data_IF_435287316269
#
_entry.id   IF_435287316269
#
_cell.length_a   1.000
_cell.length_b   1.000
_cell.length_c   1.000
_cell.angle_alpha   90.00
_cell.angle_beta   90.00
_cell.angle_gamma   90.00
#
_symmetry.space_group_name_H-M   'P 1'
#
loop_
_entity.id
_entity.type
_entity.pdbx_description
1 polymer ?
#
# COMPACT_ATOMS: atom_id res chain seq x y z
N UNK A 1 -7.41 12.44 16.85
CA UNK A 1 -7.19 11.19 16.44
C UNK A 1 -7.93 10.99 15.25
N UNK A 2 -9.26 11.15 15.29
CA UNK A 2 -10.45 10.84 14.80
C UNK A 2 -10.50 10.66 12.87
N UNK A 3 -9.53 11.50 11.98
CA UNK A 3 -9.15 11.87 10.53
C UNK A 3 -8.77 10.35 10.11
N UNK A 4 -7.77 9.80 10.48
CA UNK A 4 -7.02 8.55 9.26
C UNK A 4 -7.84 7.07 9.69
N UNK A 5 -8.87 7.14 10.29
CA UNK A 5 -9.88 5.97 10.97
C UNK A 5 -11.01 6.04 9.48
N UNK A 6 -11.45 6.84 9.34
CA UNK A 6 -12.79 7.42 8.46
C UNK A 6 -11.82 6.77 6.60
N UNK A 7 -10.85 7.12 6.71
CA UNK A 7 -10.32 7.13 5.46
C UNK A 7 -9.98 5.84 5.13
N UNK A 8 -9.79 5.06 5.97
CA UNK A 8 -9.31 3.35 6.10
C UNK A 8 -10.50 2.64 5.95
N UNK A 9 -12.03 3.08 6.48
CA UNK A 9 -12.80 2.75 6.06
C UNK A 9 -14.07 3.09 5.00
N UNK A 10 -13.39 3.95 3.86
CA UNK A 10 -13.77 4.21 2.38
C UNK A 10 -13.14 3.37 1.56
N UNK A 11 -11.96 3.03 1.98
CA UNK A 11 -11.40 2.08 0.91
C UNK A 11 -12.27 0.75 0.57
N UNK A 12 -12.43 0.22 -0.60
CA UNK A 12 -12.73 -1.08 -0.87
C UNK A 12 -11.57 -2.25 0.18
N UNK A 13 -12.25 -3.28 -0.46
CA UNK A 13 -11.56 -4.34 0.61
C UNK A 13 -10.00 -4.64 -0.24
N UNK A 14 -9.97 -4.74 -1.45
CA UNK A 14 -8.91 -5.03 -2.18
C UNK A 14 -7.65 -3.55 -1.62
N UNK A 15 -8.16 -2.49 -1.52
CA UNK A 15 -6.85 -1.27 -1.15
C UNK A 15 -7.06 -1.59 0.20
N UNK A 16 -7.49 -1.70 0.93
CA UNK A 16 -7.42 -2.25 2.37
C UNK A 16 -6.45 -3.42 2.50
N UNK A 17 -6.48 -4.50 1.90
CA UNK A 17 -5.50 -5.37 1.66
C UNK A 17 -4.35 -5.46 1.56
N UNK A 18 -3.88 -4.38 0.54
CA UNK A 18 -3.12 -3.70 0.03
C UNK A 18 -1.96 -2.60 1.41
N UNK A 19 -2.98 -1.77 1.25
CA UNK A 19 -2.50 -1.00 2.87
C UNK A 19 -2.13 -2.04 3.82
N UNK A 20 -2.58 -2.73 3.89
CA UNK A 20 -2.73 -3.24 5.42
C UNK A 20 -1.18 -4.29 5.53
N UNK A 21 -0.79 -5.10 3.94
CA UNK A 21 0.72 -5.76 3.87
C UNK A 21 1.36 -4.59 3.81
N UNK A 22 1.14 -3.59 3.07
CA UNK A 22 2.83 -2.55 3.00
C UNK A 22 3.30 -1.83 4.34
N UNK A 23 1.83 -1.75 5.51
CA UNK A 23 2.68 -1.60 6.77
C UNK A 23 3.01 -2.66 7.57
N UNK A 24 2.19 -3.59 7.69
CA UNK A 24 2.86 -5.20 8.17
C UNK A 24 4.69 -5.01 7.43
N UNK A 25 4.66 -5.16 6.24
CA UNK A 25 6.08 -5.15 5.59
C UNK A 25 6.92 -4.32 5.97
N UNK A 26 6.34 -2.85 6.25
CA UNK A 26 7.64 -1.98 6.50
C UNK A 26 7.72 -1.81 7.69
N UNK A 27 7.04 -2.58 8.58
CA UNK A 27 6.94 -2.39 10.35
C UNK A 27 8.09 -3.57 10.41
N UNK A 28 8.21 -4.58 9.37
CA UNK A 28 8.77 -6.03 9.55
C UNK A 28 10.48 -5.63 9.43
N UNK A 29 10.35 -4.44 7.95
CA UNK A 29 11.59 -3.96 7.74
C UNK A 29 12.05 -3.10 7.29
N UNK A 30 11.23 -1.79 7.72
CA UNK A 30 11.59 -0.76 7.69
C UNK A 30 12.36 -0.04 6.38
N UNK A 31 11.76 -1.36 5.07
CA UNK A 31 12.33 -0.58 3.68
C UNK A 31 10.89 -0.47 3.10
N UNK A 32 10.96 0.33 1.90
CA UNK A 32 9.98 0.54 1.08
C UNK A 32 9.38 -0.21 0.50
N UNK A 33 8.22 -0.50 0.10
CA UNK A 33 7.69 -2.25 -0.42
C UNK A 33 7.48 -1.76 -2.11
N UNK A 34 7.73 -2.70 -2.96
CA UNK A 34 7.60 -2.72 -4.28
C UNK A 34 6.28 -2.90 -4.19
N UNK A 35 5.76 -2.90 -5.58
CA UNK A 35 4.44 -3.92 -6.40
C UNK A 35 4.23 -5.40 -6.69
N UNK A 36 5.56 -5.12 -7.19
CA UNK A 36 6.30 -6.46 -7.06
C UNK A 36 6.27 -7.89 -6.15
N UNK A 37 6.64 -7.12 -5.09
CA UNK A 37 7.29 -7.92 -3.88
C UNK A 37 5.56 -8.03 -3.25
N UNK A 38 5.01 -6.81 -3.03
CA UNK A 38 3.67 -7.06 -2.56
C UNK A 38 2.66 -8.06 -3.31
N UNK A 39 2.70 -7.92 -4.74
CA UNK A 39 1.98 -8.69 -5.37
C UNK A 39 2.17 -10.66 -5.24
N UNK A 40 3.72 -10.47 -4.60
CA UNK A 40 3.87 -12.32 -4.13
C UNK A 40 3.55 -12.65 -2.84
N UNK A 41 3.33 -11.65 -1.78
CA UNK A 41 2.72 -11.88 -0.55
C UNK A 41 1.08 -11.51 -0.30
N UNK A 42 0.61 -10.80 -1.46
CA UNK A 42 -0.94 -11.00 -1.22
C UNK A 42 -1.55 -12.27 -1.30
N UNK A 43 -2.71 -12.60 -0.92
CA UNK A 43 -3.34 -14.01 -0.35
C UNK A 43 -4.42 -13.77 -1.43
N UNK A 44 -4.85 -12.40 -2.39
CA UNK A 44 -5.70 -12.53 -3.89
C UNK A 44 -4.10 -12.28 -4.63
N UNK A 45 -4.20 -13.13 -6.08
CA UNK A 45 -4.00 -13.33 -6.78
C UNK A 45 -3.70 -11.89 -7.78
N UNK A 46 -3.33 -10.74 -7.32
CA UNK A 46 -3.25 -9.36 -8.04
C UNK A 46 -1.59 -9.42 -8.62
N UNK A 47 -2.12 -8.44 -10.11
CA UNK A 47 -0.88 -8.85 -11.03
C UNK A 47 -0.06 -7.51 -10.49
N UNK A 48 1.37 -7.62 -10.23
CA UNK A 48 2.13 -6.43 -10.14
C UNK A 48 1.75 -4.88 -10.84
N UNK A 49 1.26 -4.85 -11.92
CA UNK A 49 0.24 -3.74 -12.61
C UNK A 49 -1.01 -3.50 -12.18
N UNK A 50 -1.82 -4.16 -11.13
CA UNK A 50 -3.33 -4.22 -10.45
C UNK A 50 -2.67 -3.46 -9.20
N UNK A 51 -1.36 -3.90 -8.03
CA UNK A 51 -0.74 -3.66 -7.39
C UNK A 51 -0.62 -2.47 -7.34
N UNK A 52 0.13 -1.96 -8.29
CA UNK A 52 0.89 -0.94 -8.64
C UNK A 52 -0.20 0.47 -8.60
N UNK A 53 -1.34 -0.16 -9.25
CA UNK A 53 -2.43 1.11 -9.55
C UNK A 53 -3.21 1.38 -8.50
N UNK A 54 -3.60 0.33 -7.02
CA UNK A 54 -3.72 0.36 -6.37
C UNK A 54 -2.82 1.53 -5.23
N UNK A 55 -1.27 0.95 -5.23
CA UNK A 55 -0.45 1.69 -4.37
C UNK A 55 -0.46 3.14 -4.74
N UNK A 56 -0.91 3.64 -5.95
CA UNK A 56 -0.68 5.44 -6.68
C UNK A 56 -2.09 5.83 -6.11
N UNK A 57 -3.40 4.92 -6.06
CA UNK A 57 -4.73 5.62 -5.75
C UNK A 57 -4.22 5.69 -3.93
N UNK A 58 -3.98 4.80 -3.40
CA UNK A 58 -3.63 5.03 -1.66
C UNK A 58 -2.53 6.28 -1.55
N UNK A 59 -2.00 6.74 -1.91
CA UNK A 59 -0.84 7.38 -2.70
C UNK A 59 -1.61 8.85 -2.81
N UNK A 60 -2.41 9.02 -3.27
CA UNK A 60 -3.32 9.96 -3.80
C UNK A 60 -4.18 10.39 -3.18
N UNK A 61 -4.76 8.98 -2.15
CA UNK A 61 -5.38 9.09 -0.76
C UNK A 61 -4.09 10.04 0.47
N UNK A 62 -3.56 9.83 0.47
CA UNK A 62 -2.19 10.52 1.19
C UNK A 62 -2.21 9.32 2.39
N UNK A 63 -2.18 8.07 1.84
CA UNK A 63 -1.60 6.83 3.11
C UNK A 63 -0.79 6.40 2.20
N UNK A 64 0.16 6.60 1.47
CA UNK A 64 1.25 6.00 1.20
C UNK A 64 2.12 7.53 0.50
N UNK A 65 3.38 7.34 0.46
CA UNK A 65 3.84 8.31 0.12
C UNK A 65 5.66 7.66 -0.88
N UNK A 66 6.29 7.89 -1.97
CA UNK A 66 7.32 7.78 -2.70
C UNK A 66 8.45 8.46 -2.19
N UNK A 67 9.18 7.86 -1.49
CA UNK A 67 10.52 8.69 -1.02
C UNK A 67 11.51 8.45 -3.00
N UNK A 68 11.11 7.95 -3.56
CA UNK A 68 11.51 8.41 -5.12
C UNK A 68 10.91 7.54 -6.29
N UNK A 69 10.43 8.16 -7.53
CA UNK A 69 9.88 7.07 -8.39
C UNK A 69 10.25 6.01 -8.63
N UNK A 70 10.96 4.98 -8.24
CA UNK A 70 11.41 3.40 -8.08
C UNK A 70 11.76 3.17 -7.19
N UNK A 71 11.36 3.76 -5.89
CA UNK A 71 11.96 3.23 -4.71
C UNK A 71 10.90 2.22 -3.79
N UNK A 72 9.70 2.12 -4.32
CA UNK A 72 8.58 1.50 -3.77
C UNK A 72 7.78 2.56 -2.71
N UNK A 73 6.93 2.15 -1.95
CA UNK A 73 5.73 3.09 -1.29
C UNK A 73 6.22 2.87 0.17
N UNK A 74 6.07 3.80 1.37
CA UNK A 74 6.34 3.85 2.54
C UNK A 74 4.83 3.95 3.04
N UNK A 75 3.79 3.53 3.89
CA UNK A 75 2.91 4.46 4.99
C UNK A 75 2.94 5.62 5.85
N UNK A 76 2.22 6.76 5.49
CA UNK A 76 2.62 7.92 5.67
C UNK A 76 1.48 8.44 7.69
#
# INVERSE_FOLDING_TARGET
MERKKSAISKLNDRSREVFTKIVDAYVATGEPIGSRTLSQQLSTSLSAATVRNVMADLEEAGLLFSPHTSAGRLPT
#
